data_IF_403636083638
#
_entry.id   IF_403636083638
#
_cell.length_a   1.000
_cell.length_b   1.000
_cell.length_c   1.000
_cell.angle_alpha   90.00
_cell.angle_beta   90.00
_cell.angle_gamma   90.00
#
_symmetry.space_group_name_H-M   'P 1'
#
loop_
_entity.id
_entity.type
_entity.pdbx_description
1 polymer ?
#
# COMPACT_ATOMS: atom_id res chain seq x y z
N UNK A 1 5.57 16.64 -17.42
CA UNK A 1 5.62 16.07 -16.68
C UNK A 1 5.54 16.45 -15.23
N UNK A 2 4.23 15.99 -14.58
CA UNK A 2 4.21 16.73 -13.14
C UNK A 2 5.10 15.13 -12.08
N UNK A 3 6.48 15.50 -11.71
CA UNK A 3 7.21 14.28 -10.56
C UNK A 3 6.30 15.40 -9.71
N UNK A 4 5.04 14.47 -8.72
CA UNK A 4 4.93 14.74 -7.96
C UNK A 4 4.65 13.79 -6.80
N UNK A 5 5.03 14.31 -5.77
CA UNK A 5 5.01 13.41 -3.97
C UNK A 5 3.12 13.26 -4.20
N UNK A 6 2.88 12.26 -3.36
CA UNK A 6 1.31 11.88 -3.41
C UNK A 6 0.49 12.56 -2.48
N UNK A 7 -0.24 13.28 -3.03
CA UNK A 7 -1.61 14.32 -1.60
C UNK A 7 -2.94 12.80 -2.09
N UNK A 8 -2.93 11.98 -1.12
CA UNK A 8 -4.62 11.09 -1.81
C UNK A 8 -5.49 11.58 -0.90
N UNK A 9 -6.94 11.01 -1.18
CA UNK A 9 -8.33 12.00 -0.33
C UNK A 9 -8.00 10.25 -0.24
N UNK A 10 -8.62 9.66 1.28
CA UNK A 10 -9.58 8.34 1.17
C UNK A 10 -11.11 8.39 0.95
N UNK A 11 -11.46 7.32 -0.16
CA UNK A 11 -13.10 7.79 -0.57
C UNK A 11 -13.76 6.30 0.75
N UNK A 12 -13.20 5.86 1.74
CA UNK A 12 -13.79 5.12 2.76
C UNK A 12 -13.96 5.97 3.92
N UNK A 13 -15.30 5.73 4.65
CA UNK A 13 -16.15 6.86 6.10
C UNK A 13 -15.27 6.05 6.94
N UNK A 14 -14.33 5.77 6.83
CA UNK A 14 -13.41 5.46 8.63
C UNK A 14 -12.66 6.62 9.25
N UNK A 15 -12.61 6.92 10.63
CA UNK A 15 -12.20 7.86 10.89
C UNK A 15 -11.02 8.16 10.61
N UNK A 16 -10.30 9.54 10.48
CA UNK A 16 -8.90 9.81 9.72
C UNK A 16 -7.92 8.95 10.71
N UNK A 17 -8.48 8.20 11.75
CA UNK A 17 -6.90 7.51 12.18
C UNK A 17 -6.94 6.19 12.05
N UNK A 18 -7.88 5.69 11.20
CA UNK A 18 -7.53 4.18 10.62
C UNK A 18 -7.14 4.16 8.95
N UNK A 19 -7.06 5.45 7.90
CA UNK A 19 -6.40 5.54 6.75
C UNK A 19 -4.94 5.44 6.73
N UNK A 20 -4.60 4.57 5.68
CA UNK A 20 -3.26 3.98 5.35
C UNK A 20 -2.58 5.37 4.48
N UNK A 21 -3.15 6.75 4.31
CA UNK A 21 -2.59 7.62 4.17
C UNK A 21 -2.24 8.92 4.63
N UNK A 22 -2.25 8.52 6.15
CA UNK A 22 -1.69 9.57 7.28
C UNK A 22 -0.07 9.66 7.48
N UNK A 23 0.33 10.97 8.23
CA UNK A 23 1.28 11.71 8.09
C UNK A 23 2.04 10.20 8.86
N UNK A 24 1.68 10.06 10.24
CA UNK A 24 1.85 9.19 11.56
C UNK A 24 1.50 7.67 11.29
N UNK A 25 2.40 6.78 10.76
CA UNK A 25 2.22 5.57 10.94
C UNK A 25 1.74 4.87 11.99
N UNK A 26 1.99 5.49 13.64
CA UNK A 26 2.35 4.81 14.87
C UNK A 26 0.91 5.34 15.77
N UNK A 27 -0.18 5.72 14.94
CA UNK A 27 -1.42 5.91 16.04
C UNK A 27 -2.44 4.36 16.30
N UNK A 28 -1.51 3.46 16.82
CA UNK A 28 -2.20 1.67 17.03
C UNK A 28 -2.78 2.17 18.32
N UNK A 29 -3.96 1.48 18.29
CA UNK A 29 -4.21 1.65 19.74
C UNK A 29 -5.60 -0.35 19.73
N UNK A 30 -4.82 -1.15 20.17
CA UNK A 30 -5.17 -2.71 19.98
C UNK A 30 -5.72 -2.92 18.52
N UNK A 31 -6.79 -2.93 18.03
CA UNK A 31 -7.34 -3.59 16.66
C UNK A 31 -7.60 -2.52 16.08
N UNK A 32 -7.22 -1.06 16.28
CA UNK A 32 -7.73 0.26 15.53
C UNK A 32 -6.34 0.95 14.95
N UNK A 33 -6.42 1.68 13.89
CA UNK A 33 -5.59 2.45 13.79
C UNK A 33 -4.58 1.63 12.30
N UNK A 34 -5.25 1.60 11.41
CA UNK A 34 -5.29 0.36 10.55
C UNK A 34 -6.07 0.29 9.14
N UNK A 35 -5.86 0.75 7.73
CA UNK A 35 -6.35 0.33 7.29
C UNK A 35 -6.52 -1.02 6.67
N UNK A 36 -7.56 -2.21 5.95
CA UNK A 36 -7.40 -3.82 6.72
C UNK A 36 -8.93 -4.14 5.53
N UNK A 37 -8.52 -5.13 5.64
CA UNK A 37 -9.10 -6.34 4.65
C UNK A 37 -9.27 -7.70 5.13
N UNK A 38 -10.42 -8.52 4.43
CA UNK A 38 -10.16 -10.08 4.94
C UNK A 38 -9.36 -10.78 3.64
N UNK A 39 -9.28 -11.96 3.52
CA UNK A 39 -8.66 -12.56 2.39
C UNK A 39 -9.62 -11.98 1.53
N UNK A 40 -9.28 -11.93 0.18
CA UNK A 40 -10.33 -11.72 -1.26
C UNK A 40 -10.52 -10.18 -1.41
N UNK A 41 -10.45 -9.50 -0.16
CA UNK A 41 -10.76 -8.10 -0.03
C UNK A 41 -9.20 -6.95 -0.65
N UNK A 42 -9.55 -6.05 -0.99
CA UNK A 42 -8.44 -5.11 -1.45
C UNK A 42 -8.48 -3.83 -0.92
N UNK A 43 -7.32 -3.35 -0.47
CA UNK A 43 -6.89 -1.56 -0.49
C UNK A 43 -6.80 -1.06 -1.91
N UNK A 44 -7.74 -0.38 -2.24
CA UNK A 44 -7.53 0.52 -3.09
C UNK A 44 -6.99 2.12 -2.85
N UNK A 45 -5.74 2.45 -3.30
CA UNK A 45 -5.47 3.74 -3.54
C UNK A 45 -5.62 4.46 -4.69
N UNK A 46 -6.56 5.87 -4.68
CA UNK A 46 -7.16 6.64 -6.16
C UNK A 46 -6.10 7.58 -5.95
N UNK A 47 -4.65 7.79 -6.61
CA UNK A 47 -3.95 9.13 -6.37
C UNK A 47 -4.32 10.72 -6.95
N UNK A 48 -5.72 10.04 -7.40
CA UNK A 48 -7.01 11.38 -8.33
C UNK A 48 -6.23 12.06 -9.66
N UNK A 49 -5.15 11.85 -9.77
CA UNK A 49 -4.58 12.02 -10.61
C UNK A 49 -3.20 11.44 -11.42
N UNK A 50 -3.09 11.38 -12.14
CA UNK A 50 -1.83 10.33 -13.02
C UNK A 50 -0.54 10.70 -12.76
N UNK A 51 0.54 10.12 -12.28
CA UNK A 51 1.87 10.03 -11.63
C UNK A 51 2.85 8.95 -12.63
N UNK A 52 3.77 9.49 -12.54
CA UNK A 52 4.56 8.61 -13.09
C UNK A 52 5.57 8.47 -12.14
N UNK A 53 5.78 7.33 -11.58
CA UNK A 53 6.06 6.35 -10.22
C UNK A 53 7.07 5.01 -10.40
N UNK A 54 7.95 4.58 -9.18
CA UNK A 54 8.38 3.59 -9.72
C UNK A 54 8.79 2.78 -8.31
N UNK A 55 8.57 3.64 -7.34
CA UNK A 55 8.26 3.01 -6.01
C UNK A 55 7.28 2.87 -4.93
N UNK A 56 6.75 1.97 -4.26
CA UNK A 56 5.65 2.23 -3.46
C UNK A 56 6.27 1.31 -2.27
N UNK A 57 5.91 2.08 -1.13
CA UNK A 57 6.25 1.69 0.38
C UNK A 57 5.16 1.51 1.31
N UNK A 58 4.89 0.47 2.00
CA UNK A 58 4.01 -0.41 2.91
C UNK A 58 4.34 -0.58 3.98
N UNK A 59 3.54 -0.25 4.95
CA UNK A 59 4.20 -0.09 6.45
C UNK A 59 2.96 -0.89 7.01
N UNK A 60 3.03 -2.33 6.91
CA UNK A 60 2.31 -3.60 7.92
C UNK A 60 2.10 -2.92 9.40
N UNK A 61 1.32 -3.42 10.06
CA UNK A 61 1.26 -4.11 11.53
C UNK A 61 2.33 -4.84 11.77
N UNK A 62 3.16 -4.32 13.06
CA UNK A 62 4.69 -4.80 12.82
C UNK A 62 4.51 -4.74 14.68
N UNK A 63 3.83 -4.81 15.27
CA UNK A 63 3.77 -4.89 16.85
C UNK A 63 4.16 -6.13 17.13
N UNK A 64 4.14 -7.16 16.24
CA UNK A 64 4.38 -8.49 16.35
C UNK A 64 5.11 -9.34 14.88
N UNK A 65 5.22 -10.58 15.05
CA UNK A 65 6.16 -11.47 13.76
C UNK A 65 5.15 -11.47 13.14
N UNK A 66 4.10 -11.16 12.61
CA UNK A 66 3.23 -11.43 11.56
C UNK A 66 3.47 -11.43 9.73
N UNK A 67 3.47 -12.10 9.28
CA UNK A 67 3.65 -12.27 8.00
C UNK A 67 2.63 -12.48 7.36
N UNK A 68 2.12 -11.52 6.09
CA UNK A 68 1.35 -11.07 4.98
C UNK A 68 1.69 -11.70 3.86
N UNK A 69 0.59 -11.93 2.99
CA UNK A 69 0.42 -13.10 1.64
C UNK A 69 -0.29 -11.67 1.24
N UNK A 70 0.10 -10.96 0.20
CA UNK A 70 -0.03 -10.06 -0.48
C UNK A 70 0.12 -10.16 -2.13
N UNK A 71 -0.79 -9.24 -3.21
CA UNK A 71 0.02 -9.23 -4.01
C UNK A 71 -0.33 -7.70 -4.41
N UNK A 72 0.62 -6.90 -5.05
CA UNK A 72 0.38 -5.13 -5.49
C UNK A 72 0.30 -5.06 -7.00
N UNK A 73 -0.65 -4.17 -7.26
CA UNK A 73 -0.99 -4.11 -8.42
C UNK A 73 -0.89 -2.30 -8.77
N UNK A 74 -0.08 -2.08 -9.70
CA UNK A 74 -0.73 -0.72 -10.38
C UNK A 74 -1.68 -0.83 -11.49
N UNK A 75 -2.68 0.59 -11.71
CA UNK A 75 -3.59 0.65 -12.26
C UNK A 75 -3.09 2.22 -12.87
N UNK A 76 -3.52 2.00 -14.56
CA UNK A 76 -3.58 3.13 -15.26
C UNK A 76 -4.37 3.16 -16.42
N UNK A 77 -5.21 3.57 -17.08
CA UNK A 77 -5.97 3.51 -18.17
C UNK A 77 -7.26 1.94 -17.64
N UNK A 78 -7.63 1.44 -16.58
CA UNK A 78 -8.24 0.38 -16.14
C UNK A 78 -7.63 -1.12 -16.75
N UNK A 79 -6.25 -0.71 -16.74
CA UNK A 79 -5.43 -1.68 -16.76
C UNK A 79 -5.00 -1.83 -15.73
N UNK A 80 -4.85 -3.11 -15.23
CA UNK A 80 -4.34 -4.16 -13.91
C UNK A 80 -2.57 -4.46 -14.22
N UNK A 81 -1.79 -3.95 -13.04
CA UNK A 81 -0.53 -4.48 -13.58
C UNK A 81 0.01 -5.03 -12.29
N UNK A 82 0.68 -6.40 -12.02
CA UNK A 82 1.23 -6.77 -11.09
C UNK A 82 2.47 -6.15 -10.51
N UNK A 83 2.61 -5.38 -9.57
CA UNK A 83 4.00 -5.19 -9.50
C UNK A 83 4.98 -5.64 -8.09
N UNK A 84 4.56 -6.81 -7.62
CA UNK A 84 4.86 -6.78 -6.02
C UNK A 84 3.65 -8.29 -5.92
N UNK A 85 4.40 -9.67 -5.40
CA UNK A 85 3.65 -10.25 -4.61
C UNK A 85 4.76 -11.05 -3.79
N UNK A 86 4.08 -11.32 -2.91
CA UNK A 86 4.68 -12.38 -1.23
C UNK A 86 4.23 -13.06 -0.97
N UNK A 87 4.52 -14.09 -0.18
CA UNK A 87 4.17 -14.64 1.24
C UNK A 87 4.71 -14.20 2.56
N UNK A 88 5.79 -13.49 2.45
CA UNK A 88 6.39 -12.91 3.87
C UNK A 88 6.49 -11.69 4.15
N UNK A 89 5.69 -11.09 3.40
CA UNK A 89 5.53 -9.21 3.67
C UNK A 89 5.29 -8.96 5.13
N UNK A 90 6.45 -8.22 5.60
CA UNK A 90 6.31 -7.84 7.48
C UNK A 90 7.16 -6.18 7.03
N UNK A 91 6.34 -5.72 8.61
CA UNK A 91 6.82 -4.44 8.64
C UNK A 91 6.89 -3.57 7.80
N UNK A 92 7.81 -2.91 7.50
CA UNK A 92 8.16 -2.03 6.18
C UNK A 92 8.56 -2.67 4.81
N UNK A 93 7.78 -3.30 3.68
CA UNK A 93 7.98 -3.59 2.61
C UNK A 93 8.32 -2.24 1.67
N UNK A 94 9.44 -1.99 0.76
CA UNK A 94 9.60 -0.72 0.14
C UNK A 94 9.71 -1.67 -1.36
N UNK A 95 8.32 -1.63 -2.41
CA UNK A 95 8.69 -2.12 -3.77
C UNK A 95 8.98 -1.54 -4.67
N UNK A 96 10.01 -1.57 -5.51
CA UNK A 96 11.23 -1.38 -6.59
C UNK A 96 10.20 -1.60 -7.73
N UNK A 97 9.60 -0.79 -8.85
CA UNK A 97 8.93 -1.56 -10.32
C UNK A 97 9.40 -0.16 -11.15
N UNK A 98 9.28 -0.97 -12.85
CA UNK A 98 10.19 0.21 -13.63
C UNK A 98 9.22 1.32 -13.71
N UNK A 99 9.92 2.46 -14.16
CA UNK A 99 9.27 3.68 -14.20
C UNK A 99 8.04 3.37 -15.01
N UNK A 100 6.97 3.50 -14.73
CA UNK A 100 5.30 3.95 -15.32
C UNK A 100 4.38 4.47 -14.58
N UNK A 101 3.16 5.84 -15.76
CA UNK A 101 2.08 5.99 -15.29
C UNK A 101 0.99 5.04 -14.25
N UNK A 102 0.84 5.59 -13.33
CA UNK A 102 0.24 5.07 -12.04
C UNK A 102 -1.34 5.97 -11.64
N UNK A 103 -2.09 5.80 -11.92
CA UNK A 103 -3.05 6.53 -11.24
C UNK A 103 -3.75 5.73 -9.73
N UNK A 104 -3.91 4.56 -9.50
CA UNK A 104 -4.18 3.74 -8.54
C UNK A 104 -3.08 2.47 -8.18
N UNK A 105 -3.55 2.69 -6.47
CA UNK A 105 -2.49 1.03 -6.27
C UNK A 105 -3.80 0.27 -5.73
N UNK A 106 -3.50 -1.03 -5.73
CA UNK A 106 -4.28 -1.85 -5.34
C UNK A 106 -3.25 -3.28 -4.58
N UNK A 107 -3.62 -3.00 -3.28
CA UNK A 107 -2.67 -3.82 -2.63
C UNK A 107 -4.29 -5.39 -2.12
N UNK A 108 -3.79 -6.29 -2.59
CA UNK A 108 -5.05 -7.32 -2.35
C UNK A 108 -4.44 -8.29 -1.23
N UNK A 109 -5.26 -8.60 -0.58
CA UNK A 109 -5.16 -9.61 1.14
C UNK A 109 -5.31 -10.75 0.30
N UNK A 110 -3.85 -11.96 -0.46
CA UNK A 110 -4.11 -13.03 -1.14
C UNK A 110 -4.59 -14.69 -0.16
N UNK A 111 -3.93 -14.24 1.28
CA UNK A 111 -4.02 -15.49 2.22
C UNK A 111 -3.87 -15.08 3.63
N UNK A 112 -4.37 -13.43 3.82
CA UNK A 112 -4.40 -13.20 5.13
C UNK A 112 -2.84 -13.41 5.76
N UNK A 113 -2.66 -13.22 6.91
CA UNK A 113 -1.39 -13.06 8.01
C UNK A 113 -1.10 -14.44 8.24
N UNK A 114 -0.04 -14.98 9.06
CA UNK A 114 0.73 -15.76 9.65
C UNK A 114 -0.25 -16.24 11.28
N UNK A 115 -1.43 -15.27 11.86
CA UNK A 115 -1.90 -15.26 12.95
C UNK A 115 -3.56 -15.39 12.32
N UNK A 116 -4.22 -14.51 11.64
CA UNK A 116 -5.35 -14.86 11.09
C UNK A 116 -5.35 -14.01 9.40
N UNK A 117 -7.01 -14.17 9.27
CA UNK A 117 -7.10 -13.80 7.46
C UNK A 117 -7.16 -12.69 7.81
N UNK A 118 -6.69 -11.55 8.14
CA UNK A 118 -6.70 -10.22 8.01
C UNK A 118 -5.57 -9.56 7.19
N UNK A 119 -5.85 -8.38 6.55
CA UNK A 119 -4.91 -7.48 5.92
C UNK A 119 -4.74 -6.30 7.11
N UNK A 120 -3.54 -5.79 7.83
CA UNK A 120 -3.42 -4.74 7.86
C UNK A 120 -2.18 -3.54 7.68
N UNK A 121 -2.82 -2.18 7.02
CA UNK A 121 -1.67 -1.72 6.35
C UNK A 121 -1.79 -0.61 7.40
N UNK A 122 -0.76 -0.17 8.09
CA UNK A 122 -0.63 1.32 8.82
C UNK A 122 -0.65 2.58 8.20
N UNK A 123 0.17 2.51 7.02
CA UNK A 123 0.75 3.36 6.17
C UNK A 123 0.81 3.21 4.37
N UNK A 124 1.24 4.13 3.76
CA UNK A 124 1.76 3.64 2.31
C UNK A 124 2.32 4.88 2.01
N UNK A 125 2.92 5.18 1.19
CA UNK A 125 3.92 5.95 0.65
C UNK A 125 4.08 5.99 -0.84
N UNK A 126 4.18 6.51 -2.17
CA UNK A 126 4.51 5.96 -3.30
C UNK A 126 5.15 7.10 -4.19
N UNK A 127 6.12 7.33 -4.52
CA UNK A 127 7.28 8.39 -5.38
C UNK A 127 8.11 7.82 -6.14
N UNK A 128 8.46 8.98 -7.15
CA UNK A 128 9.73 8.20 -7.84
C UNK A 128 10.79 8.53 -7.43
N UNK A 129 12.11 7.33 -7.33
CA UNK A 129 13.05 7.23 -6.62
C UNK A 129 14.34 7.35 -7.89
N UNK A 130 14.89 8.01 -8.23
CA UNK A 130 15.95 8.27 -9.02
C UNK A 130 17.43 7.03 -9.02
N UNK A 131 17.22 6.44 -9.76
CA UNK A 131 17.74 5.25 -9.51
C UNK A 131 19.50 5.11 -9.79
N UNK A 132 20.54 5.32 -9.09
CA UNK A 132 21.62 5.78 -9.02
C UNK A 132 22.21 3.91 -9.75
N UNK A 133 22.71 4.40 -10.81
CA UNK A 133 23.64 3.43 -11.35
C UNK A 133 25.00 3.30 -11.01
N UNK A 134 25.10 2.31 -10.37
CA UNK A 134 25.96 1.92 -9.69
C UNK A 134 26.81 1.50 -10.36
#
# INVERSE_FOLDING_TARGET
>A
MNRGGLISRSQISISNTDSCLRDNAYIVYGNFGYTGGLIGASIIIDLQQTYELNTFKIWFYDLDDRLYTIRVYVIYNNIEKIIYQSSHGQSITTITFPDQQVKKFKILNVNGNTYNIGLNVLKVEAYFRIQKNV
#
